data_IF_789864255329
#
_entry.id   IF_789864255329
#
_cell.length_a   1.000
_cell.length_b   1.000
_cell.length_c   1.000
_cell.angle_alpha   90.00
_cell.angle_beta   90.00
_cell.angle_gamma   90.00
#
_symmetry.space_group_name_H-M   'P 1'
#
loop_
_entity.id
_entity.type
_entity.pdbx_description
1 polymer ?
#
# COMPACT_ATOMS: atom_id res chain seq x y z
N UNK A 1 20.44 -16.01 10.93
CA UNK A 1 19.25 -16.96 10.97
C UNK A 1 18.11 -16.65 10.81
N UNK A 2 16.93 -16.54 10.31
CA UNK A 2 15.74 -15.69 10.54
C UNK A 2 15.10 -16.93 10.63
N UNK A 3 13.94 -16.98 11.60
CA UNK A 3 13.01 -17.75 12.14
C UNK A 3 12.00 -16.86 11.81
N UNK A 4 11.15 -18.02 11.14
CA UNK A 4 9.67 -17.93 10.36
C UNK A 4 8.70 -18.25 11.35
N UNK A 5 7.37 -17.69 12.26
CA UNK A 5 6.80 -18.22 12.51
C UNK A 5 4.66 -17.69 12.20
N UNK A 6 4.49 -19.10 11.94
CA UNK A 6 3.08 -18.70 11.26
C UNK A 6 1.72 -18.79 12.47
N UNK A 7 1.05 -17.41 12.39
CA UNK A 7 -0.07 -16.97 13.49
C UNK A 7 -1.02 -17.21 12.12
N UNK A 8 -2.16 -18.15 12.43
CA UNK A 8 -3.61 -18.35 12.14
C UNK A 8 -4.47 -17.11 11.58
N UNK A 9 -4.32 -16.09 12.82
CA UNK A 9 -4.67 -14.74 12.48
C UNK A 9 -4.22 -13.89 12.20
N UNK A 10 -2.86 -13.46 12.16
CA UNK A 10 -1.69 -12.45 12.19
C UNK A 10 -0.88 -12.57 10.66
N UNK A 11 -0.74 -13.89 10.51
CA UNK A 11 -0.52 -14.10 9.67
C UNK A 11 1.30 -14.27 10.00
N UNK A 12 2.22 -14.45 9.00
CA UNK A 12 3.90 -14.98 9.19
C UNK A 12 4.25 -13.61 9.76
N UNK A 13 5.26 -13.82 10.58
CA UNK A 13 6.26 -13.21 12.21
C UNK A 13 7.70 -13.87 10.95
N UNK A 14 8.18 -12.63 11.09
CA UNK A 14 9.87 -12.95 10.53
C UNK A 14 10.96 -12.22 11.79
N UNK A 15 10.92 -13.08 12.53
CA UNK A 15 11.75 -12.44 13.23
C UNK A 15 13.45 -12.73 13.04
N UNK A 16 14.20 -11.64 13.57
CA UNK A 16 15.25 -11.20 13.21
C UNK A 16 16.31 -10.67 14.31
N UNK A 17 17.43 -11.63 14.69
CA UNK A 17 17.94 -11.20 16.01
C UNK A 17 19.39 -9.96 15.56
N UNK A 18 18.99 -8.93 15.99
CA UNK A 18 20.22 -7.77 16.14
C UNK A 18 20.63 -7.22 16.92
N UNK A 19 21.83 -7.17 17.24
CA UNK A 19 22.88 -7.09 18.43
C UNK A 19 23.01 -5.73 19.23
N UNK A 20 22.25 -4.44 18.43
CA UNK A 20 21.60 -3.79 18.38
C UNK A 20 21.10 -3.59 19.26
N UNK A 21 19.63 -4.50 19.45
CA UNK A 21 18.46 -4.42 20.15
C UNK A 21 18.44 -4.54 21.39
N UNK A 22 18.24 -3.38 21.82
CA UNK A 22 18.11 -3.36 23.93
C UNK A 22 16.57 -3.94 23.96
N UNK A 23 15.32 -3.84 22.87
CA UNK A 23 13.98 -4.46 22.86
C UNK A 23 13.91 -4.92 21.76
N UNK A 24 12.52 -6.41 22.36
CA UNK A 24 11.83 -6.36 21.44
C UNK A 24 10.89 -6.05 21.06
N UNK A 25 10.64 -5.53 18.82
CA UNK A 25 9.93 -4.70 18.52
C UNK A 25 9.45 -5.30 17.79
N UNK A 26 7.84 -4.59 17.25
CA UNK A 26 7.54 -4.74 15.91
C UNK A 26 7.27 -4.22 14.80
N UNK A 27 7.24 -4.65 13.76
CA UNK A 27 6.88 -3.79 12.57
C UNK A 27 5.96 -4.54 11.48
N UNK A 28 5.06 -4.00 11.74
CA UNK A 28 3.40 -4.57 10.91
C UNK A 28 4.17 -4.48 9.32
N UNK A 29 4.01 -4.92 8.55
CA UNK A 29 4.26 -4.42 7.06
C UNK A 29 3.16 -5.42 5.81
N UNK A 30 2.99 -5.41 4.87
CA UNK A 30 2.32 -5.62 4.18
C UNK A 30 1.90 -7.62 3.92
N UNK A 31 3.15 -8.05 3.93
CA UNK A 31 3.92 -9.26 3.90
C UNK A 31 4.27 -10.30 5.39
N UNK A 32 4.31 -9.62 6.26
CA UNK A 32 4.89 -9.85 7.09
C UNK A 32 4.71 -9.67 8.71
N UNK A 33 4.76 -9.49 9.67
CA UNK A 33 5.10 -8.94 10.93
C UNK A 33 6.67 -9.38 11.50
N UNK A 34 7.34 -7.99 10.98
CA UNK A 34 8.86 -7.96 11.16
C UNK A 34 8.99 -7.99 12.43
N UNK A 35 10.08 -9.12 13.50
CA UNK A 35 10.04 -8.92 15.19
C UNK A 35 11.86 -8.97 14.95
N UNK A 36 12.28 -8.03 15.69
CA UNK A 36 13.60 -7.58 15.90
C UNK A 36 13.53 -7.96 17.04
N UNK A 37 14.53 -8.47 17.88
CA UNK A 37 14.89 -9.30 18.96
C UNK A 37 16.19 -9.09 19.37
N UNK A 38 16.70 -9.13 20.70
CA UNK A 38 17.64 -8.88 20.78
C UNK A 38 18.66 -10.45 21.03
N UNK A 39 19.94 -10.55 20.97
CA UNK A 39 21.07 -11.96 21.67
C UNK A 39 20.13 -12.51 22.73
N UNK A 40 20.00 -13.83 22.17
CA UNK A 40 19.53 -14.49 24.07
C UNK A 40 18.09 -14.28 24.10
N UNK A 41 17.37 -13.53 23.43
CA UNK A 41 15.54 -13.30 23.12
C UNK A 41 15.23 -15.19 23.13
N UNK A 42 14.74 -15.94 23.76
CA UNK A 42 13.74 -17.10 23.36
C UNK A 42 12.28 -17.23 22.91
N UNK A 43 12.23 -17.73 22.09
CA UNK A 43 11.35 -18.17 21.07
C UNK A 43 9.65 -17.84 22.13
N UNK A 44 9.95 -18.45 23.42
CA UNK A 44 8.66 -18.22 24.49
C UNK A 44 8.71 -16.77 24.53
N UNK A 45 9.53 -15.94 24.54
CA UNK A 45 9.47 -14.51 24.86
C UNK A 45 8.58 -14.00 24.22
N UNK A 46 9.27 -14.35 22.52
CA UNK A 46 8.57 -13.69 21.71
C UNK A 46 7.12 -14.47 21.51
N UNK A 47 6.64 -15.20 21.51
CA UNK A 47 5.52 -15.75 22.00
C UNK A 47 4.39 -15.12 22.68
N UNK A 48 5.12 -15.13 24.30
CA UNK A 48 4.51 -14.20 24.89
C UNK A 48 4.00 -12.68 24.55
N UNK A 49 5.09 -12.03 24.09
CA UNK A 49 4.69 -10.61 23.77
C UNK A 49 3.95 -10.51 22.61
N UNK A 50 4.06 -12.01 21.47
CA UNK A 50 2.75 -11.46 20.61
C UNK A 50 1.35 -11.62 21.20
N UNK A 51 1.18 -12.79 21.90
CA UNK A 51 -0.31 -12.67 22.54
C UNK A 51 -0.24 -11.40 23.72
N UNK A 52 0.24 -10.67 24.29
CA UNK A 52 0.37 -9.42 24.46
C UNK A 52 -0.09 -8.35 23.52
N UNK A 53 -0.03 -8.30 22.58
CA UNK A 53 0.22 -7.22 21.77
C UNK A 53 -0.59 -7.46 20.56
N UNK A 54 -1.06 -8.81 20.53
CA UNK A 54 -2.25 -9.13 19.37
C UNK A 54 -3.52 -7.97 19.23
N UNK A 55 -4.04 -7.24 20.41
CA UNK A 55 -5.20 -6.66 20.10
C UNK A 55 -4.64 -5.65 18.97
N UNK A 56 -3.49 -5.10 19.49
CA UNK A 56 -2.61 -4.07 18.61
C UNK A 56 -1.79 -4.72 17.22
N UNK A 57 -1.79 -5.49 17.10
CA UNK A 57 -1.31 -6.24 15.84
C UNK A 57 -2.78 -6.22 14.65
N UNK A 58 -3.56 -6.85 15.54
CA UNK A 58 -4.57 -6.84 14.51
C UNK A 58 -5.06 -5.60 13.57
N UNK A 59 -5.22 -4.60 14.70
CA UNK A 59 -5.46 -2.85 14.09
C UNK A 59 -4.46 -2.67 13.15
N UNK A 60 -2.79 -3.06 13.57
CA UNK A 60 -1.72 -2.57 12.55
C UNK A 60 -1.74 -3.82 11.12
N UNK A 61 -2.28 -4.55 11.23
CA UNK A 61 -2.09 -5.74 9.91
C UNK A 61 -3.45 -4.95 9.58
N UNK A 62 -4.57 -5.00 10.02
CA UNK A 62 -5.87 -4.06 9.19
C UNK A 62 -5.39 -2.96 8.30
N UNK A 63 -4.63 -1.98 9.09
CA UNK A 63 -3.90 -0.87 7.89
C UNK A 63 -3.13 -0.71 7.34
N UNK A 64 -2.34 -1.56 7.11
CA UNK A 64 -1.30 -2.12 6.04
C UNK A 64 -2.30 -3.87 4.89
N UNK A 65 -3.36 -4.70 5.27
CA UNK A 65 -4.06 -4.83 4.40
C UNK A 65 -4.74 -4.13 3.01
N UNK A 66 -3.96 -4.18 1.89
CA UNK A 66 -4.69 -3.36 0.97
C UNK A 66 -5.94 -3.74 0.44
N UNK A 67 -6.77 -2.81 0.01
CA UNK A 67 -7.81 -3.17 -0.57
C UNK A 67 -8.32 -4.01 -1.76
N UNK A 68 -9.08 -5.40 -1.92
CA UNK A 68 -8.97 -5.92 -2.82
C UNK A 68 -9.70 -5.25 -3.94
N UNK A 69 -8.99 -4.84 -5.40
CA UNK A 69 -8.88 -4.47 -6.55
C UNK A 69 -9.75 -5.16 -7.69
N UNK A 70 -10.95 -5.10 -7.12
CA UNK A 70 -12.37 -5.44 -7.64
C UNK A 70 -13.06 -4.69 -8.66
N UNK A 71 -13.69 -5.12 -9.11
CA UNK A 71 -15.05 -4.32 -10.22
C UNK A 71 -15.99 -3.41 -9.10
N UNK A 72 -15.79 -3.86 -7.59
CA UNK A 72 -16.28 -2.72 -7.00
C UNK A 72 -15.36 -1.72 -6.20
N UNK A 73 -14.16 -1.79 -6.80
CA UNK A 73 -12.89 -1.23 -6.27
C UNK A 73 -13.42 0.51 -6.82
N UNK A 74 -13.42 1.82 -6.01
CA UNK A 74 -13.72 2.79 -7.06
C UNK A 74 -12.37 3.85 -6.34
N UNK A 75 -11.85 5.11 -6.95
CA UNK A 75 -11.64 5.96 -6.39
C UNK A 75 -12.74 6.69 -6.86
N UNK A 76 -12.96 8.00 -6.01
CA UNK A 76 -13.67 9.15 -6.34
C UNK A 76 -13.40 10.36 -5.60
N UNK A 77 -12.62 11.22 -5.81
CA UNK A 77 -11.19 12.38 -5.76
C UNK A 77 -11.76 13.53 -6.59
N UNK A 78 -11.62 14.92 -6.14
CA UNK A 78 -11.95 16.10 -6.57
C UNK A 78 -11.15 15.73 -7.84
N UNK A 79 -10.27 15.26 -8.05
CA UNK A 79 -9.15 15.25 -9.34
C UNK A 79 -8.55 14.37 -9.88
N UNK A 80 -9.40 13.39 -9.51
CA UNK A 80 -9.21 11.86 -9.86
C UNK A 80 -10.46 10.66 -9.96
N UNK A 81 -10.98 10.36 -10.87
CA UNK A 81 -12.08 9.19 -10.39
C UNK A 81 -11.74 7.77 -11.18
N UNK A 82 -11.61 6.98 -10.87
CA UNK A 82 -11.57 5.58 -11.09
C UNK A 82 -12.15 4.53 -10.25
N UNK A 83 -12.85 3.70 -11.65
CA UNK A 83 -13.92 2.75 -11.66
C UNK A 83 -13.00 1.62 -12.70
N UNK A 84 -13.64 0.66 -12.56
CA UNK A 84 -13.51 -1.22 -13.08
C UNK A 84 -14.87 -1.53 -13.66
N UNK A 85 -14.79 -1.53 -14.52
CA UNK A 85 -15.64 -2.31 -15.28
C UNK A 85 -15.72 -3.49 -16.22
N UNK A 86 -16.65 -4.66 -16.35
CA UNK A 86 -16.66 -5.72 -17.24
C UNK A 86 -17.07 -5.47 -18.46
N UNK A 87 -16.01 -5.87 -19.10
CA UNK A 87 -16.07 -5.80 -20.98
C UNK A 87 -16.56 -7.42 -20.98
N UNK A 88 -16.19 -7.01 -22.40
CA UNK A 88 -16.45 -8.48 -23.43
C UNK A 88 -15.41 -9.23 -24.07
N UNK A 89 -14.25 -8.41 -24.20
CA UNK A 89 -12.90 -9.25 -24.57
C UNK A 89 -12.49 -9.22 -23.68
N UNK A 90 -11.42 -10.72 -24.01
CA UNK A 90 -10.60 -11.87 -23.21
C UNK A 90 -8.91 -10.52 -22.89
N UNK A 91 -9.50 -9.27 -22.66
CA UNK A 91 -8.26 -8.53 -22.40
C UNK A 91 -8.25 -7.44 -21.61
N UNK A 92 -7.12 -6.89 -20.80
CA UNK A 92 -7.80 -5.82 -19.95
C UNK A 92 -7.47 -4.63 -21.14
N UNK A 93 -8.68 -3.20 -20.82
CA UNK A 93 -8.18 -2.47 -21.39
C UNK A 93 -8.38 -1.37 -20.67
N UNK A 94 -7.71 -0.30 -20.81
CA UNK A 94 -8.16 1.11 -19.84
C UNK A 94 -8.42 2.31 -21.04
N UNK A 95 -8.93 2.99 -20.65
CA UNK A 95 -9.69 4.12 -21.30
C UNK A 95 -9.44 5.25 -19.97
N UNK A 96 -8.68 6.58 -20.55
CA UNK A 96 -8.05 7.37 -19.54
C UNK A 96 -8.28 8.97 -20.11
N UNK A 97 -8.80 9.53 -19.55
CA UNK A 97 -9.02 11.10 -19.56
C UNK A 97 -8.82 12.03 -18.59
N UNK A 98 -8.38 13.36 -18.80
CA UNK A 98 -7.85 14.26 -17.59
C UNK A 98 -8.60 14.00 -16.29
N UNK A 99 -8.20 13.04 -15.28
CA UNK A 99 -8.93 13.22 -14.29
C UNK A 99 -10.12 12.02 -13.88
N UNK A 100 -9.98 11.15 -15.35
CA UNK A 100 -10.68 10.18 -15.30
C UNK A 100 -10.25 9.11 -15.56
N UNK A 101 -10.29 7.80 -15.07
CA UNK A 101 -9.81 6.21 -15.64
C UNK A 101 -10.66 5.51 -15.42
N UNK A 102 -11.12 4.86 -16.31
CA UNK A 102 -11.87 3.60 -16.56
C UNK A 102 -10.98 2.10 -16.93
N UNK A 103 -11.02 1.21 -15.88
CA UNK A 103 -10.25 -0.24 -16.50
C UNK A 103 -11.33 -1.09 -16.77
N UNK A 104 -11.11 -1.42 -18.11
CA UNK A 104 -12.25 -2.42 -18.38
C UNK A 104 -11.66 -4.03 -18.57
N UNK A 105 -12.50 -4.91 -17.53
CA UNK A 105 -11.43 -6.26 -17.13
C UNK A 105 -12.58 -7.46 -18.07
N UNK A 106 -11.64 -8.05 -18.55
CA UNK A 106 -11.95 -9.54 -19.33
C UNK A 106 -13.16 -10.09 -18.95
N UNK A 107 -14.04 -10.88 -18.94
CA UNK A 107 -15.13 -11.65 -18.13
C UNK A 107 -14.30 -13.03 -17.61
N UNK A 108 -14.53 -13.51 -16.49
CA UNK A 108 -14.07 -13.60 -15.58
C UNK A 108 -12.80 -13.71 -15.13
N UNK A 109 -11.94 -12.27 -14.77
CA UNK A 109 -10.99 -12.10 -14.27
C UNK A 109 -11.12 -12.50 -13.07
N UNK A 110 -10.08 -13.45 -12.39
CA UNK A 110 -9.19 -13.73 -10.66
C UNK A 110 -8.89 -12.62 -10.24
N UNK A 111 -9.69 -11.35 -9.37
CA UNK A 111 -9.13 -10.87 -8.69
C UNK A 111 -8.38 -10.56 -7.43
N UNK A 112 -8.81 -12.36 -7.03
CA UNK A 112 -7.92 -13.11 -5.97
C UNK A 112 -6.50 -13.10 -6.56
N UNK A 113 -6.02 -13.30 -7.89
CA UNK A 113 -4.74 -13.67 -8.40
C UNK A 113 -3.57 -12.01 -7.80
N UNK A 114 -2.69 -12.73 -6.81
CA UNK A 114 -1.76 -11.55 -6.73
C UNK A 114 -0.93 -11.35 -7.49
N UNK A 115 -0.77 -11.57 -9.04
CA UNK A 115 -0.25 -11.07 -10.24
C UNK A 115 -0.94 -9.82 -10.68
N UNK A 116 -2.21 -10.07 -11.14
CA UNK A 116 -3.36 -9.46 -11.24
C UNK A 116 -3.38 -8.36 -10.83
N UNK A 117 -3.47 -8.71 -9.32
CA UNK A 117 -3.38 -7.09 -8.45
C UNK A 117 -2.28 -6.80 -8.91
N UNK A 118 -0.97 -6.98 -8.07
CA UNK A 118 0.12 -6.37 -8.04
C UNK A 118 0.13 -5.50 -9.86
N UNK A 119 -0.32 -6.13 -10.81
CA UNK A 119 -0.43 -5.32 -11.97
C UNK A 119 -1.38 -3.84 -11.66
N UNK A 120 -2.79 -4.63 -11.40
CA UNK A 120 -3.96 -3.17 -11.48
C UNK A 120 -3.02 -2.05 -10.34
N UNK A 121 -2.93 -1.79 -9.45
CA UNK A 121 -2.01 -1.34 -8.27
C UNK A 121 -0.81 -0.44 -9.24
N UNK A 122 -0.15 -1.02 -10.23
CA UNK A 122 1.24 -0.73 -10.82
C UNK A 122 0.23 0.33 -11.80
N UNK A 123 -0.87 -0.07 -12.27
CA UNK A 123 -1.57 0.84 -13.76
C UNK A 123 -2.01 1.62 -12.58
N UNK A 124 -2.98 1.80 -11.67
CA UNK A 124 -3.92 3.06 -11.01
C UNK A 124 -2.52 3.91 -10.34
N UNK A 125 -1.51 3.77 -9.98
CA UNK A 125 -0.48 4.40 -9.47
C UNK A 125 -0.07 5.14 -10.85
N UNK A 126 0.21 4.87 -11.59
CA UNK A 126 0.87 5.55 -12.68
C UNK A 126 0.05 6.45 -13.40
N UNK A 127 -1.04 5.60 -13.08
CA UNK A 127 -2.01 7.04 -13.90
C UNK A 127 -2.47 8.24 -12.83
N UNK A 128 -2.49 8.11 -11.59
CA UNK A 128 -2.33 9.01 -10.26
C UNK A 128 -1.10 9.90 -10.31
N UNK A 129 -0.26 9.33 -10.94
CA UNK A 129 1.31 9.73 -10.70
C UNK A 129 1.08 11.17 -12.46
N UNK A 130 0.50 10.38 -13.21
CA UNK A 130 0.25 11.22 -14.48
C UNK A 130 -1.01 12.52 -13.99
N UNK A 131 -1.74 12.40 -13.70
CA UNK A 131 -2.60 13.08 -12.46
C UNK A 131 -1.95 13.75 -12.03
N UNK A 132 -1.21 14.09 -10.90
CA UNK A 132 -0.44 14.86 -10.17
C UNK A 132 0.16 15.44 -10.82
N UNK A 133 1.09 15.06 -11.99
CA UNK A 133 2.10 15.65 -12.74
C UNK A 133 1.37 17.39 -13.43
N UNK A 134 0.07 16.98 -13.98
CA UNK A 134 -0.70 17.81 -14.46
C UNK A 134 -1.50 18.88 -13.66
N UNK A 135 -2.24 18.34 -12.33
CA UNK A 135 -2.87 18.84 -11.49
C UNK A 135 -2.29 20.19 -10.30
N UNK A 136 -1.06 19.43 -9.93
CA UNK A 136 -0.43 19.83 -8.49
C UNK A 136 0.11 21.26 -8.96
N UNK A 137 1.19 21.27 -10.15
CA UNK A 137 2.19 22.11 -10.24
C UNK A 137 0.80 23.90 -10.78
N UNK A 138 0.10 23.57 -11.25
CA UNK A 138 -0.58 24.39 -11.56
C UNK A 138 -1.09 25.56 -9.90
N UNK A 139 -1.62 24.46 -8.83
CA UNK A 139 -2.48 25.05 -7.73
C UNK A 139 -1.32 25.05 -6.83
N UNK A 140 -0.09 24.76 -7.06
CA UNK A 140 1.17 25.49 -6.18
C UNK A 140 1.30 26.65 -6.26
N UNK A 141 1.38 26.66 -7.61
CA UNK A 141 1.48 28.31 -8.56
C UNK A 141 0.95 28.90 -7.76
N UNK A 142 -0.65 28.71 -7.87
CA UNK A 142 -1.48 29.57 -7.34
C UNK A 142 -1.44 29.91 -5.82
N UNK A 143 -1.39 28.71 -4.77
CA UNK A 143 -1.10 29.35 -3.90
C UNK A 143 0.07 29.96 -3.47
N UNK A 144 1.36 29.64 -3.87
CA UNK A 144 2.15 30.38 -3.98
C UNK A 144 2.57 31.76 -4.25
N UNK A 145 1.80 32.31 -4.75
CA UNK A 145 1.12 33.87 -5.28
C UNK A 145 0.19 34.13 -4.15
N UNK A 146 -0.79 33.33 -3.64
CA UNK A 146 -2.22 33.69 -2.74
C UNK A 146 -1.41 34.30 -1.26
N UNK A 147 -0.07 33.31 -1.13
CA UNK A 147 0.62 33.14 -0.30
C UNK A 147 1.94 34.29 0.19
N UNK A 148 2.33 34.58 -0.70
CA UNK A 148 4.00 35.27 -1.18
C UNK A 148 5.20 33.89 -0.62
N UNK A 149 4.59 32.85 -1.55
CA UNK A 149 6.07 31.75 -0.46
C UNK A 149 6.16 31.29 -1.84
N UNK A 150 7.45 31.62 -2.53
CA UNK A 150 7.66 31.60 -3.73
C UNK A 150 8.45 30.33 -3.71
N UNK A 151 8.58 29.53 -4.46
CA UNK A 151 9.22 28.42 -4.81
C UNK A 151 10.33 28.02 -6.05
N UNK A 152 10.91 27.51 -6.17
CA UNK A 152 12.17 27.06 -7.14
C UNK A 152 11.92 26.47 -8.32
N UNK A 153 11.29 25.31 -7.96
CA UNK A 153 10.74 24.18 -8.64
C UNK A 153 10.26 23.15 -8.30
N UNK A 154 8.95 21.98 -8.57
CA UNK A 154 8.19 21.13 -8.28
C UNK A 154 9.09 19.74 -8.17
N UNK A 155 8.77 18.89 -7.84
CA UNK A 155 9.13 17.54 -7.62
C UNK A 155 7.85 16.11 -7.18
N UNK A 156 7.34 16.19 -8.49
CA UNK A 156 6.38 14.85 -7.71
C UNK A 156 7.02 13.45 -7.50
N UNK A 157 6.86 12.82 -6.42
CA UNK A 157 7.41 11.83 -6.01
C UNK A 157 6.50 10.83 -5.40
N UNK A 158 6.56 9.37 -5.73
CA UNK A 158 6.16 8.99 -4.95
C UNK A 158 6.62 8.52 -3.42
N UNK A 159 5.86 9.14 -2.18
CA UNK A 159 6.53 8.77 -1.19
C UNK A 159 6.28 7.44 -0.94
N UNK A 160 6.95 6.12 -0.81
CA UNK A 160 7.48 5.66 0.35
C UNK A 160 7.63 5.59 1.52
N UNK A 161 6.41 6.04 2.49
CA UNK A 161 6.21 6.21 3.55
C UNK A 161 7.35 5.66 4.57
N UNK A 162 8.64 6.40 5.27
CA UNK A 162 9.82 6.02 6.26
C UNK A 162 9.18 5.53 7.68
#
# INVERSE_FOLDING_TARGET
MENVLEDNELGRFLIKVNTRARRLTFRTREDAVYVTVSPGTTMKEVKDAIEQLRPRLRIARKKHTRPLIDLNFRIDTEFFKLSLVSGQRERFLSRSELGEMQIICPPGADFSDEGLQAWLRKVIEEALRRNAKIILPPRLYMLSQKHNLPYQSVKINSSSGR
#
